data_IF_375729684284
#
_entry.id   IF_375729684284
#
_cell.length_a   1.000
_cell.length_b   1.000
_cell.length_c   1.000
_cell.angle_alpha   90.00
_cell.angle_beta   90.00
_cell.angle_gamma   90.00
#
_symmetry.space_group_name_H-M   'P 1'
#
loop_
_entity.id
_entity.type
_entity.pdbx_description
1 polymer ?
#
# COMPACT_ATOMS: atom_id res chain seq x y z
N UNK A 1 -28.20 -1.54 14.65
CA UNK A 1 -28.74 -1.54 13.29
C UNK A 1 -27.02 -1.21 11.85
N UNK A 2 -25.71 -1.32 12.60
CA UNK A 2 -24.90 -0.93 11.76
C UNK A 2 -24.33 -2.07 10.68
N UNK A 3 -24.50 -3.55 11.37
CA UNK A 3 -24.30 -4.15 10.75
C UNK A 3 -24.29 -3.88 8.99
N UNK A 4 -25.66 -3.98 8.79
CA UNK A 4 -26.20 -4.28 7.26
C UNK A 4 -26.17 -2.81 7.00
N UNK A 5 -26.07 -1.57 7.25
CA UNK A 5 -25.28 -0.63 6.34
C UNK A 5 -24.35 -0.53 6.25
N UNK A 6 -23.55 -1.24 7.09
CA UNK A 6 -21.88 -1.79 6.38
C UNK A 6 -22.14 -2.78 5.30
N UNK A 7 -22.42 -3.42 4.92
CA UNK A 7 -22.48 -4.46 4.07
C UNK A 7 -23.07 -3.18 2.93
N UNK A 8 -23.86 -2.71 3.05
CA UNK A 8 -24.52 -2.03 1.63
C UNK A 8 -23.48 -1.20 1.25
N UNK A 9 -22.65 -0.36 1.85
CA UNK A 9 -21.54 0.36 2.01
C UNK A 9 -19.89 -0.38 1.05
N UNK A 10 -20.24 -1.28 2.14
CA UNK A 10 -18.96 -2.34 0.83
C UNK A 10 -19.69 -2.78 -0.07
N UNK A 11 -20.86 -3.29 -0.46
CA UNK A 11 -21.51 -3.81 -1.80
C UNK A 11 -21.42 -2.32 -2.52
N UNK A 12 -22.10 -1.02 -2.12
CA UNK A 12 -21.43 0.02 -3.04
C UNK A 12 -20.27 0.39 -2.93
N UNK A 13 -18.89 0.10 -2.74
CA UNK A 13 -17.83 0.11 -3.16
C UNK A 13 -17.41 -0.75 -4.10
N UNK A 14 -17.63 -2.04 -3.60
CA UNK A 14 -17.41 -3.43 -4.91
C UNK A 14 -17.88 -2.53 -6.00
N UNK A 15 -19.11 -2.41 -6.42
CA UNK A 15 -19.64 -1.99 -7.54
C UNK A 15 -19.48 -0.74 -8.18
N UNK A 16 -19.03 0.49 -7.64
CA UNK A 16 -18.50 1.29 -8.13
C UNK A 16 -17.01 0.98 -8.46
N UNK A 17 -16.14 0.05 -7.71
CA UNK A 17 -14.85 -0.59 -8.10
C UNK A 17 -15.27 -1.21 -9.40
N UNK A 18 -15.92 -1.81 -9.93
CA UNK A 18 -16.62 -2.72 -11.24
C UNK A 18 -16.67 -1.73 -12.12
N UNK A 19 -17.31 -0.28 -11.37
CA UNK A 19 -18.15 0.91 -12.50
C UNK A 19 -16.67 1.01 -13.14
N UNK A 20 -15.70 1.44 -12.46
CA UNK A 20 -14.58 2.24 -12.77
C UNK A 20 -13.42 1.15 -13.76
N UNK A 21 -13.49 -0.39 -13.37
CA UNK A 21 -12.95 -1.11 -13.98
C UNK A 21 -13.43 -1.20 -15.46
N UNK A 22 -14.77 -1.17 -15.44
CA UNK A 22 -15.63 -1.18 -16.81
C UNK A 22 -15.24 0.34 -17.49
N UNK A 23 -15.47 1.08 -17.06
CA UNK A 23 -15.19 2.90 -17.40
C UNK A 23 -13.70 2.47 -17.76
N UNK A 24 -12.61 1.92 -17.25
CA UNK A 24 -11.26 2.17 -17.67
C UNK A 24 -10.88 0.96 -18.65
N UNK A 25 -11.79 0.01 -19.48
CA UNK A 25 -11.81 -1.03 -20.63
C UNK A 25 -12.36 -0.19 -21.28
N UNK A 26 -13.35 0.78 -21.30
CA UNK A 26 -14.16 1.76 -22.27
C UNK A 26 -13.29 3.06 -22.71
N UNK A 27 -12.29 3.06 -21.88
CA UNK A 27 -11.14 4.58 -22.39
C UNK A 27 -9.81 3.44 -23.06
N UNK A 28 -9.55 2.32 -23.08
CA UNK A 28 -9.14 1.52 -24.04
C UNK A 28 -9.20 1.50 -25.39
N UNK A 29 -10.50 1.32 -25.53
CA UNK A 29 -11.26 1.63 -26.47
C UNK A 29 -11.53 2.67 -27.11
N UNK A 30 -11.74 3.59 -26.19
CA UNK A 30 -11.53 4.85 -27.15
C UNK A 30 -10.59 5.24 -27.33
N UNK A 31 -8.92 4.81 -26.84
CA UNK A 31 -8.27 5.08 -27.24
C UNK A 31 -7.39 4.53 -28.34
N UNK A 32 -7.67 3.07 -28.43
CA UNK A 32 -7.67 2.41 -30.00
C UNK A 32 -8.12 2.99 -30.84
N UNK A 33 -9.60 3.54 -30.54
CA UNK A 33 -10.16 3.55 -31.94
C UNK A 33 -9.81 5.69 -32.50
N UNK A 34 -9.47 6.13 -31.40
CA UNK A 34 -8.90 7.68 -31.53
C UNK A 34 -7.20 7.60 -32.19
N UNK A 35 -6.76 6.34 -31.72
CA UNK A 35 -5.00 6.22 -32.60
C UNK A 35 -5.52 6.05 -33.79
N UNK A 36 -6.34 4.84 -34.31
CA UNK A 36 -6.88 4.75 -35.17
C UNK A 36 -7.18 5.61 -36.35
N UNK A 37 -7.75 6.36 -35.99
CA UNK A 37 -8.55 7.30 -36.58
C UNK A 37 -7.25 8.61 -36.92
N UNK A 38 -5.98 8.79 -35.99
CA UNK A 38 -4.88 9.67 -36.41
C UNK A 38 -4.10 8.74 -37.27
N UNK A 39 -4.04 7.73 -37.29
CA UNK A 39 -3.16 7.03 -38.17
C UNK A 39 -3.91 6.79 -39.75
N UNK A 40 -4.95 6.59 -39.73
CA UNK A 40 -5.82 6.62 -40.92
C UNK A 40 -5.93 8.01 -41.64
N UNK A 41 -5.39 9.02 -40.50
CA UNK A 41 -6.00 10.63 -41.37
C UNK A 41 -7.14 11.15 -41.56
N UNK A 42 -7.93 10.16 -41.01
CA UNK A 42 -9.12 10.40 -41.25
C UNK A 42 -10.00 11.89 -39.95
N UNK A 43 -9.92 13.06 -40.49
CA UNK A 43 -10.27 14.06 -39.79
C UNK A 43 -11.57 14.36 -38.91
N UNK A 44 -12.54 13.57 -39.68
CA UNK A 44 -14.10 13.45 -39.45
C UNK A 44 -14.01 12.23 -38.45
N UNK A 45 -13.87 11.15 -38.58
CA UNK A 45 -13.78 10.33 -37.11
C UNK A 45 -12.52 11.05 -35.79
N UNK A 46 -11.58 11.45 -35.97
CA UNK A 46 -11.36 12.43 -35.33
C UNK A 46 -11.61 13.02 -34.09
N UNK A 47 -12.31 13.95 -34.94
CA UNK A 47 -12.81 14.90 -34.62
C UNK A 47 -13.87 14.34 -33.33
N UNK A 48 -14.52 13.06 -34.27
CA UNK A 48 -15.84 12.45 -32.92
C UNK A 48 -15.46 11.70 -31.68
N UNK A 49 -13.77 11.09 -32.42
CA UNK A 49 -13.30 10.26 -30.88
C UNK A 49 -12.91 11.29 -30.59
N UNK A 50 -12.24 12.84 -30.18
CA UNK A 50 -12.21 13.55 -29.76
C UNK A 50 -13.36 13.60 -28.74
N UNK A 51 -14.46 14.48 -29.43
CA UNK A 51 -15.85 14.44 -28.64
C UNK A 51 -15.86 13.25 -27.45
N UNK A 52 -15.82 12.07 -28.11
CA UNK A 52 -16.06 10.84 -27.26
C UNK A 52 -15.55 10.88 -25.81
N UNK A 53 -13.98 11.33 -25.53
CA UNK A 53 -12.86 11.07 -25.23
C UNK A 53 -13.33 12.59 -24.11
N UNK A 54 -13.65 13.52 -24.75
CA UNK A 54 -14.08 14.50 -23.22
C UNK A 54 -14.73 14.14 -22.51
N UNK A 55 -16.15 13.91 -23.28
CA UNK A 55 -17.30 13.39 -22.48
C UNK A 55 -17.13 11.95 -21.89
N UNK A 56 -16.53 11.18 -22.35
CA UNK A 56 -15.12 10.20 -21.00
C UNK A 56 -15.01 10.43 -19.98
N UNK A 57 -14.36 11.78 -19.98
CA UNK A 57 -13.65 12.24 -19.05
C UNK A 57 -14.98 12.93 -17.75
N UNK A 58 -15.79 13.39 -18.64
CA UNK A 58 -17.14 14.67 -18.07
C UNK A 58 -17.70 13.15 -17.22
N UNK A 59 -18.13 12.34 -17.74
CA UNK A 59 -18.54 11.45 -16.82
C UNK A 59 -17.91 10.23 -16.34
N UNK A 60 -16.72 9.99 -16.63
CA UNK A 60 -15.46 8.82 -15.80
C UNK A 60 -15.10 9.37 -14.22
N UNK A 61 -14.37 11.13 -14.49
CA UNK A 61 -13.92 11.53 -13.31
C UNK A 61 -14.65 11.53 -12.09
N UNK A 62 -16.00 12.23 -12.40
CA UNK A 62 -17.05 12.01 -10.87
C UNK A 62 -17.04 10.45 -10.59
N UNK A 63 -17.17 9.65 -11.42
CA UNK A 63 -17.51 8.22 -10.70
C UNK A 63 -15.91 7.46 -10.09
N UNK A 64 -14.88 7.65 -10.82
CA UNK A 64 -13.64 8.03 -10.48
C UNK A 64 -13.31 8.42 -8.42
N UNK A 65 -13.55 9.71 -8.56
CA UNK A 65 -14.24 10.57 -7.51
C UNK A 65 -14.77 9.89 -6.06
N UNK A 66 -15.88 9.36 -6.57
CA UNK A 66 -16.89 9.05 -5.53
C UNK A 66 -16.59 7.58 -5.64
N UNK A 67 -16.06 6.82 -6.12
CA UNK A 67 -15.35 5.70 -5.64
C UNK A 67 -14.52 5.59 -4.40
N UNK A 68 -13.52 6.41 -4.52
CA UNK A 68 -12.29 7.10 -3.69
C UNK A 68 -12.39 7.36 -2.08
N UNK A 69 -13.38 8.13 -2.71
CA UNK A 69 -14.40 9.02 -1.50
C UNK A 69 -14.97 8.07 -1.02
N UNK A 70 -15.62 6.93 -1.54
CA UNK A 70 -16.85 5.75 -0.91
C UNK A 70 -15.90 5.07 -0.17
N UNK A 71 -14.79 4.41 -0.68
CA UNK A 71 -13.50 3.75 -0.37
C UNK A 71 -13.07 4.32 1.54
N UNK A 72 -12.61 5.74 1.19
CA UNK A 72 -11.81 6.52 2.07
C UNK A 72 -12.66 6.60 3.41
N UNK A 73 -13.83 7.02 3.10
CA UNK A 73 -15.54 6.99 3.66
C UNK A 73 -15.29 5.35 4.91
N UNK A 74 -15.62 4.44 4.08
CA UNK A 74 -15.68 2.86 4.83
C UNK A 74 -14.47 2.60 5.54
N UNK A 75 -13.63 2.72 4.98
CA UNK A 75 -12.04 2.58 5.64
C UNK A 75 -12.20 3.49 7.14
N UNK A 76 -12.62 4.99 7.13
CA UNK A 76 -12.36 5.37 8.67
C UNK A 76 -13.46 5.26 9.01
N UNK A 77 -15.11 4.59 8.93
CA UNK A 77 -16.00 3.99 10.03
C UNK A 77 -15.74 2.63 10.41
N UNK A 78 -15.06 1.59 9.56
CA UNK A 78 -14.43 0.50 9.68
C UNK A 78 -13.50 1.23 11.14
N UNK A 79 -12.53 2.24 11.02
CA UNK A 79 -11.26 2.23 11.44
C UNK A 79 -11.96 2.60 13.31
N UNK A 80 -12.88 3.63 12.91
CA UNK A 80 -13.63 4.32 13.80
C UNK A 80 -14.40 3.04 15.04
N UNK A 81 -15.10 1.88 14.59
CA UNK A 81 -15.66 0.64 14.80
C UNK A 81 -14.63 -0.50 15.90
N UNK A 82 -13.58 -0.28 14.95
CA UNK A 82 -11.98 -1.33 15.65
C UNK A 82 -11.69 0.00 16.66
N UNK A 83 -11.64 1.14 16.43
CA UNK A 83 -10.95 1.63 17.58
C UNK A 83 -11.98 1.86 18.81
N UNK A 84 -13.42 2.13 18.58
CA UNK A 84 -13.95 1.87 19.74
C UNK A 84 -14.32 0.19 20.53
N UNK A 85 -14.29 -0.76 19.81
CA UNK A 85 -14.36 -2.04 19.88
C UNK A 85 -13.17 -2.63 21.00
N UNK A 86 -11.44 -1.66 20.48
CA UNK A 86 -10.43 -2.60 21.29
C UNK A 86 -10.75 -1.20 22.60
N UNK A 87 -10.90 -0.36 22.47
CA UNK A 87 -10.74 0.76 23.74
C UNK A 87 -11.70 0.33 25.12
N UNK A 88 -12.70 -0.11 24.03
CA UNK A 88 -13.65 -0.53 25.24
C UNK A 88 -13.50 -2.36 25.85
N UNK A 89 -12.58 -3.12 25.09
CA UNK A 89 -11.68 -4.11 25.50
C UNK A 89 -10.59 -3.60 26.55
N UNK A 90 -9.96 -2.81 26.13
CA UNK A 90 -8.82 -2.32 26.70
C UNK A 90 -9.15 -2.00 28.51
N UNK A 91 -10.09 -1.45 28.44
CA UNK A 91 -11.00 -0.61 29.62
C UNK A 91 -11.69 -1.77 30.85
N UNK A 92 -12.14 -3.15 29.80
CA UNK A 92 -12.86 -3.91 30.29
C UNK A 92 -11.91 -4.57 31.44
N UNK A 93 -12.32 -4.89 32.37
CA UNK A 93 -11.84 -5.72 33.78
C UNK A 93 -10.65 -5.55 34.20
N UNK A 94 -10.49 -4.31 34.20
CA UNK A 94 -9.07 -3.39 34.64
C UNK A 94 -7.46 -4.08 33.76
N UNK A 95 -8.05 -4.53 32.13
CA UNK A 95 -6.94 -4.88 31.67
C UNK A 95 -5.98 -4.07 31.01
N UNK A 96 -6.08 -2.94 31.30
CA UNK A 96 -5.43 -1.59 30.87
C UNK A 96 -4.02 -1.83 32.12
N UNK A 97 -4.13 -2.14 33.39
CA UNK A 97 -3.41 -2.68 34.48
C UNK A 97 -2.94 -3.21 34.09
N UNK A 98 -3.29 -4.68 33.89
CA UNK A 98 -2.86 -5.90 33.80
C UNK A 98 -1.53 -6.17 32.95
N UNK A 99 -2.09 -5.24 31.12
CA UNK A 99 -1.38 -5.69 30.49
C UNK A 99 0.17 -4.45 31.39
N UNK A 100 0.08 -3.74 31.73
CA UNK A 100 0.79 -3.03 32.82
C UNK A 100 1.79 -3.42 33.82
N UNK A 101 0.53 -3.87 34.03
CA UNK A 101 1.88 -4.96 35.54
C UNK A 101 2.33 -5.97 35.12
N UNK A 102 2.36 -6.67 33.92
CA UNK A 102 2.79 -8.10 33.55
C UNK A 102 3.68 -7.85 32.47
N UNK A 103 3.92 -6.69 31.78
CA UNK A 103 4.66 -6.03 30.46
C UNK A 103 4.19 -6.88 29.53
N UNK A 104 3.39 -7.56 29.08
CA UNK A 104 2.59 -8.42 28.26
C UNK A 104 2.67 -8.02 26.39
N UNK A 105 2.28 -5.79 26.48
CA UNK A 105 2.75 -5.74 25.45
C UNK A 105 3.33 -4.15 25.52
N UNK A 106 3.71 -4.17 24.44
CA UNK A 106 4.68 -2.72 24.52
C UNK A 106 3.56 -2.02 23.98
N UNK A 107 3.41 -0.68 24.27
CA UNK A 107 3.11 0.46 23.95
C UNK A 107 1.44 0.27 23.38
N UNK A 108 0.65 0.04 24.06
CA UNK A 108 -1.12 -0.68 23.98
C UNK A 108 -1.33 0.74 22.95
N UNK A 109 -1.31 2.38 23.99
CA UNK A 109 -1.95 3.21 23.37
C UNK A 109 -1.72 3.23 21.62
N UNK A 110 -0.09 3.32 21.40
CA UNK A 110 0.47 3.78 20.35
C UNK A 110 -0.19 2.21 19.12
N UNK A 111 -0.33 0.94 19.28
CA UNK A 111 -0.89 -0.26 19.09
C UNK A 111 -2.42 0.32 18.57
N UNK A 112 -3.15 0.80 19.42
CA UNK A 112 -4.49 0.98 19.34
C UNK A 112 -4.66 1.98 18.15
N UNK A 113 -3.84 3.08 17.95
CA UNK A 113 -4.08 4.11 17.04
C UNK A 113 -3.51 3.86 15.85
N UNK A 114 -1.87 3.26 15.94
CA UNK A 114 -0.99 3.74 14.45
C UNK A 114 -1.73 2.32 14.28
N UNK A 115 -1.66 0.57 14.48
CA UNK A 115 -1.35 -0.33 14.07
C UNK A 115 -3.27 -0.57 13.44
N UNK A 116 -4.39 -0.14 14.38
CA UNK A 116 -5.72 -0.24 13.65
C UNK A 116 -5.80 0.88 12.54
N UNK A 117 -5.70 2.49 12.76
CA UNK A 117 -5.17 2.81 11.53
C UNK A 117 -4.82 2.04 10.20
N UNK A 118 -3.43 1.58 10.15
CA UNK A 118 -2.79 1.40 9.41
C UNK A 118 -3.74 -0.12 8.63
N UNK A 119 -3.98 -0.85 9.38
CA UNK A 119 -5.05 -2.15 9.05
C UNK A 119 -6.02 -1.92 8.34
N UNK A 120 -7.32 -0.72 8.90
CA UNK A 120 -8.27 -0.64 8.32
C UNK A 120 -8.10 0.14 6.91
N UNK A 121 -6.89 0.82 7.01
CA UNK A 121 -6.47 1.48 5.62
C UNK A 121 -6.26 0.37 4.08
N UNK A 122 -5.21 -0.10 4.89
CA UNK A 122 -4.31 -1.53 4.25
C UNK A 122 -5.38 -2.31 4.06
N UNK A 123 -5.84 -2.74 4.57
CA UNK A 123 -6.33 -3.76 4.17
C UNK A 123 -7.95 -4.04 3.25
N UNK A 124 -8.22 -2.84 2.99
CA UNK A 124 -9.33 -2.35 2.20
C UNK A 124 -8.77 -1.91 0.90
N UNK A 125 -7.70 -1.31 0.91
CA UNK A 125 -7.06 -0.43 -0.34
C UNK A 125 -6.65 -1.97 -0.85
N UNK A 126 -5.79 -3.09 -0.51
CA UNK A 126 -5.00 -3.95 -0.92
C UNK A 126 -6.25 -5.17 -1.36
N UNK A 127 -7.05 -5.28 -0.93
CA UNK A 127 -8.08 -6.34 -1.06
C UNK A 127 -9.07 -5.44 -2.39
N UNK A 128 -9.10 -4.09 -2.81
CA UNK A 128 -9.52 -3.11 -4.17
C UNK A 128 -8.48 -3.34 -4.73
N UNK A 129 -7.53 -3.10 -4.57
CA UNK A 129 -5.95 -3.52 -6.13
C UNK A 129 -6.19 -4.77 -6.46
N UNK A 130 -6.24 -5.76 -5.29
CA UNK A 130 -6.09 -7.10 -5.93
C UNK A 130 -7.40 -7.55 -6.80
N UNK A 131 -8.49 -7.61 -6.15
CA UNK A 131 -9.61 -7.47 -7.10
C UNK A 131 -9.62 -6.56 -8.58
N UNK A 132 -9.55 -5.33 -8.13
CA UNK A 132 -9.26 -4.90 -9.51
C UNK A 132 -8.16 -5.47 -10.73
N UNK A 133 -6.95 -5.99 -9.95
CA UNK A 133 -5.62 -6.55 -10.83
C UNK A 133 -6.26 -8.06 -11.52
N UNK A 134 -7.15 -8.78 -10.91
CA UNK A 134 -8.30 -10.03 -10.97
C UNK A 134 -9.03 -9.58 -12.23
N UNK A 135 -9.84 -8.55 -12.15
CA UNK A 135 -10.89 -8.10 -13.40
C UNK A 135 -9.93 -7.79 -14.59
N UNK A 136 -8.56 -6.42 -14.55
CA UNK A 136 -8.03 -6.00 -15.45
C UNK A 136 -7.27 -7.36 -15.63
N UNK A 137 -6.84 -8.26 -15.26
CA UNK A 137 -5.94 -9.61 -15.68
C UNK A 137 -6.98 -10.24 -16.70
N UNK A 138 -8.40 -10.60 -16.29
CA UNK A 138 -9.22 -11.31 -17.06
C UNK A 138 -9.68 -10.76 -18.61
N UNK A 139 -9.95 -9.37 -18.12
CA UNK A 139 -10.81 -8.82 -19.43
C UNK A 139 -9.12 -8.48 -20.24
N UNK A 140 -8.56 -7.80 -20.08
CA UNK A 140 -7.13 -7.38 -20.97
C UNK A 140 -6.81 -8.73 -21.66
N UNK A 141 -6.40 -10.09 -20.48
CA UNK A 141 -6.16 -11.51 -21.55
C UNK A 141 -7.27 -11.84 -22.84
N UNK A 142 -8.38 -11.44 -22.50
CA UNK A 142 -9.87 -12.01 -23.13
C UNK A 142 -9.29 -11.28 -24.37
N UNK A 143 -9.22 -9.90 -24.13
CA UNK A 143 -9.26 -8.84 -25.31
C UNK A 143 -8.69 -9.18 -26.33
N UNK A 144 -6.60 -9.24 -25.90
CA UNK A 144 -5.65 -9.54 -26.11
C UNK A 144 -5.55 -10.67 -27.15
N UNK A 145 -6.13 -11.83 -26.49
CA UNK A 145 -6.17 -13.22 -26.64
C UNK A 145 -7.28 -13.19 -27.99
N UNK A 146 -8.16 -12.04 -28.23
CA UNK A 146 -9.42 -12.27 -29.20
C UNK A 146 -8.52 -11.32 -30.49
N UNK A 147 -7.48 -10.14 -30.08
CA UNK A 147 -7.30 -9.35 -30.96
C UNK A 147 -5.94 -10.33 -31.96
N UNK A 148 -4.94 -10.47 -30.97
CA UNK A 148 -3.96 -11.93 -31.61
C UNK A 148 -3.09 -12.65 -30.41
N UNK A 149 -3.65 -14.29 -30.28
CA UNK A 149 -3.48 -15.09 -30.17
C UNK A 149 -1.89 -15.31 -29.65
N UNK A 150 -1.06 -14.54 -30.41
CA UNK A 150 0.65 -15.58 -30.29
C UNK A 150 1.40 -14.42 -29.35
N UNK A 151 0.53 -12.40 -29.82
CA UNK A 151 1.36 -12.09 -28.59
C UNK A 151 0.70 -11.67 -27.34
N UNK A 152 -0.62 -12.40 -27.14
CA UNK A 152 -0.75 -12.73 -25.74
C UNK A 152 0.11 -13.78 -25.42
N UNK A 153 0.62 -15.08 -25.93
CA UNK A 153 1.27 -15.89 -25.49
C UNK A 153 2.94 -15.24 -25.06
N UNK A 154 3.49 -14.92 -26.23
CA UNK A 154 4.91 -13.91 -25.75
C UNK A 154 4.66 -13.29 -24.61
N UNK A 155 4.07 -12.44 -24.63
CA UNK A 155 3.80 -11.01 -23.07
C UNK A 155 3.34 -12.19 -21.56
N UNK A 156 2.57 -13.27 -21.87
CA UNK A 156 2.24 -14.50 -20.42
C UNK A 156 3.83 -14.91 -20.17
N UNK A 157 4.78 -15.05 -21.08
CA UNK A 157 5.91 -15.69 -20.88
C UNK A 157 6.58 -14.67 -20.46
N UNK A 158 7.11 -13.19 -20.72
CA UNK A 158 7.70 -12.03 -20.56
C UNK A 158 6.99 -11.57 -19.27
N UNK A 159 5.95 -11.96 -18.78
CA UNK A 159 5.29 -11.50 -17.10
C UNK A 159 6.08 -12.40 -16.43
N UNK A 160 5.68 -13.27 -16.87
CA UNK A 160 6.08 -14.89 -15.93
C UNK A 160 7.83 -14.50 -15.65
N UNK A 161 8.46 -14.88 -16.96
CA UNK A 161 10.03 -14.61 -16.63
C UNK A 161 10.43 -13.12 -15.86
N UNK A 162 9.66 -12.17 -16.11
CA UNK A 162 10.42 -10.79 -15.42
C UNK A 162 9.42 -11.29 -13.69
N UNK A 163 8.61 -11.71 -13.35
CA UNK A 163 8.15 -12.03 -12.19
C UNK A 163 9.40 -12.84 -11.62
N UNK A 164 9.45 -14.22 -12.06
CA UNK A 164 11.00 -14.63 -11.74
C UNK A 164 11.98 -14.13 -11.16
N UNK A 165 12.91 -12.93 -11.71
CA UNK A 165 13.76 -12.54 -12.07
C UNK A 165 13.58 -11.52 -10.79
N UNK A 166 12.47 -10.53 -11.13
CA UNK A 166 12.12 -10.07 -9.81
C UNK A 166 12.21 -10.54 -8.46
N UNK A 167 11.45 -11.57 -8.12
CA UNK A 167 11.71 -12.39 -6.89
C UNK A 167 12.94 -12.71 -6.65
N UNK A 168 14.12 -13.07 -8.18
CA UNK A 168 14.90 -13.86 -7.25
C UNK A 168 15.99 -12.28 -7.23
N UNK A 169 15.80 -11.64 -7.76
CA UNK A 169 16.51 -10.36 -7.24
C UNK A 169 16.25 -9.98 -6.30
N UNK A 170 15.05 -9.62 -5.54
CA UNK A 170 14.41 -9.12 -4.70
C UNK A 170 14.84 -9.90 -3.43
N UNK A 171 14.97 -11.24 -3.29
CA UNK A 171 15.50 -12.09 -1.72
C UNK A 171 16.76 -11.53 -1.56
N UNK A 172 17.47 -10.87 -2.62
CA UNK A 172 18.87 -10.77 -1.76
C UNK A 172 18.52 -9.39 -1.02
N UNK A 173 17.98 -8.40 -1.63
CA UNK A 173 17.17 -7.34 -1.35
C UNK A 173 17.02 -7.33 0.26
N UNK A 174 15.48 -7.74 0.31
CA UNK A 174 14.97 -7.81 1.89
C UNK A 174 15.93 -8.23 2.39
N UNK A 175 17.01 -9.33 2.77
CA UNK A 175 17.90 -10.07 3.67
C UNK A 175 18.53 -8.29 3.94
N UNK A 176 18.91 -7.83 2.75
CA UNK A 176 19.74 -6.30 2.97
C UNK A 176 19.33 -5.66 3.91
N UNK A 177 17.92 -5.04 3.50
CA UNK A 177 17.20 -4.23 3.87
C UNK A 177 17.46 -4.63 5.66
N UNK A 178 16.67 -6.20 5.86
CA UNK A 178 16.45 -6.40 7.56
C UNK A 178 18.01 -6.19 7.99
N UNK A 179 19.04 -6.33 7.51
CA UNK A 179 20.16 -6.13 8.13
C UNK A 179 20.25 -4.66 8.43
N UNK A 180 19.88 -3.94 7.51
CA UNK A 180 20.29 -2.27 7.71
C UNK A 180 19.28 -2.17 8.75
N UNK A 181 17.92 -2.45 8.13
CA UNK A 181 17.21 -1.76 9.72
C UNK A 181 18.11 -2.37 10.85
N UNK A 182 18.14 -3.55 11.29
CA UNK A 182 19.05 -4.31 12.78
C UNK A 182 19.91 -3.29 12.70
N UNK A 183 21.03 -2.80 12.11
CA UNK A 183 21.97 -2.01 12.24
C UNK A 183 21.88 -0.58 12.45
N UNK A 184 20.90 0.36 11.98
CA UNK A 184 20.06 1.75 12.40
C UNK A 184 19.30 1.08 13.77
N UNK A 185 18.71 0.10 14.28
CA UNK A 185 18.59 0.14 15.65
C UNK A 185 19.20 -0.15 16.67
N UNK A 186 20.58 -0.98 16.27
CA UNK A 186 21.60 -1.43 16.65
C UNK A 186 22.21 0.60 17.54
N UNK A 187 22.42 1.12 16.56
CA UNK A 187 23.14 2.54 16.36
C UNK A 187 22.30 3.54 17.39
N UNK A 188 20.24 3.10 16.48
CA UNK A 188 19.74 4.42 17.72
C UNK A 188 19.63 3.80 19.42
N UNK A 189 20.08 2.70 19.31
CA UNK A 189 19.90 1.88 20.88
C UNK A 189 21.23 2.12 21.87
N UNK A 190 22.12 2.59 20.76
CA UNK A 190 23.58 2.89 21.12
C UNK A 190 23.07 4.44 21.78
N UNK A 191 22.88 4.90 21.29
CA UNK A 191 22.54 6.90 21.45
C UNK A 191 21.39 6.73 22.78
N UNK A 192 20.28 6.12 22.85
CA UNK A 192 19.34 5.59 24.13
C UNK A 192 20.52 5.44 24.84
N UNK A 193 21.46 4.18 25.08
CA UNK A 193 22.44 3.98 26.42
C UNK A 193 23.16 5.33 26.73
N UNK A 194 23.68 5.50 25.69
CA UNK A 194 24.47 6.99 26.20
C UNK A 194 23.66 8.06 26.88
N UNK A 195 22.28 8.46 26.47
CA UNK A 195 21.12 9.01 27.35
C UNK A 195 21.01 8.10 28.63
N UNK A 196 20.91 7.14 28.69
CA UNK A 196 21.05 6.41 30.42
C UNK A 196 21.52 6.10 31.10
N UNK A 197 22.78 6.32 30.28
CA UNK A 197 24.37 6.53 31.24
C UNK A 197 25.10 7.77 31.34
N UNK A 198 24.19 8.55 30.95
CA UNK A 198 25.17 9.98 30.50
C UNK A 198 26.19 10.97 32.12
N UNK A 199 25.39 10.40 33.24
CA UNK A 199 25.99 11.01 34.52
C UNK A 199 26.93 10.30 34.34
N UNK A 200 27.03 8.83 34.13
CA UNK A 200 28.21 7.74 34.70
C UNK A 200 29.37 8.75 33.66
N UNK A 201 29.03 9.00 32.32
CA UNK A 201 29.79 8.92 31.13
C UNK A 201 30.62 9.65 31.71
N UNK A 202 29.79 11.21 32.15
CA UNK A 202 30.46 12.45 32.40
C UNK A 202 31.19 12.17 33.59
N UNK A 203 30.83 11.39 34.45
CA UNK A 203 31.82 11.49 35.89
C UNK A 203 32.97 10.72 35.72
N UNK A 204 33.40 9.87 34.80
CA UNK A 204 34.04 9.07 34.43
C UNK A 204 35.25 9.45 33.00
N UNK A 205 34.64 10.16 32.61
CA UNK A 205 35.39 10.48 31.26
C UNK A 205 35.07 9.65 30.26
N UNK A 206 34.18 8.81 29.85
CA UNK A 206 33.96 7.91 28.71
C UNK A 206 33.64 8.42 27.56
N UNK A 207 33.54 9.53 27.36
CA UNK A 207 32.81 10.07 25.74
C UNK A 207 33.75 9.94 24.60
N UNK A 208 34.62 9.69 24.93
CA UNK A 208 35.57 9.20 23.39
C UNK A 208 35.01 8.09 22.92
N UNK A 209 35.35 6.80 23.76
CA UNK A 209 34.85 5.53 24.15
C UNK A 209 33.45 5.09 23.86
N UNK A 210 32.45 6.18 24.00
CA UNK A 210 30.98 5.75 23.60
C UNK A 210 31.24 6.67 21.97
N UNK A 211 31.84 7.58 21.94
CA UNK A 211 31.72 8.12 20.37
C UNK A 211 32.50 7.14 19.48
N UNK A 212 33.48 6.68 19.78
CA UNK A 212 34.02 5.33 18.97
C UNK A 212 32.97 4.45 18.76
N UNK A 213 32.25 3.91 19.98
CA UNK A 213 31.57 2.88 19.43
C UNK A 213 29.98 3.25 18.60
N UNK A 214 29.86 4.75 19.12
CA UNK A 214 28.34 4.45 18.17
C UNK A 214 28.94 4.82 16.62
N UNK A 215 30.09 5.86 16.56
CA UNK A 215 30.65 5.77 14.89
C UNK A 215 30.76 4.38 14.32
N UNK A 216 31.21 3.49 14.98
CA UNK A 216 31.45 1.68 14.54
C UNK A 216 29.88 1.32 14.46
N UNK A 217 29.55 1.89 14.92
CA UNK A 217 27.51 0.90 14.75
C UNK A 217 27.31 1.56 13.61
N UNK A 218 27.51 3.36 13.57
CA UNK A 218 26.97 3.74 12.47
C UNK A 218 28.00 3.28 10.44
N UNK A 219 29.27 3.20 11.12
CA UNK A 219 29.70 2.54 9.90
C UNK A 219 29.46 0.80 9.48
N UNK A 220 28.90 0.37 10.35
CA UNK A 220 28.58 -0.94 10.03
C UNK A 220 26.78 -0.65 9.56
N UNK A 221 26.55 0.45 9.77
CA UNK A 221 24.71 0.71 9.52
C UNK A 221 25.23 1.02 7.78
N UNK A 222 26.37 1.78 7.54
CA UNK A 222 26.42 2.53 6.48
C UNK A 222 26.89 1.56 5.09
N UNK A 223 28.04 0.92 5.75
CA UNK A 223 28.89 -0.25 4.65
C UNK A 223 27.59 -1.18 4.32
N UNK A 224 26.33 -1.38 4.82
CA UNK A 224 25.47 -2.42 4.55
C UNK A 224 24.44 -2.12 3.12
N UNK A 225 24.76 -0.68 2.74
CA UNK A 225 24.07 -0.46 1.81
C UNK A 225 25.02 -0.03 0.61
N UNK A 226 26.29 0.37 0.92
CA UNK A 226 27.61 0.25 0.05
C UNK A 226 28.30 -0.39 -0.69
N UNK A 227 28.18 -1.88 -0.02
CA UNK A 227 28.23 -3.37 -0.72
C UNK A 227 28.06 -3.40 -1.98
#
# INVERSE_FOLDING_TARGET
EDKVQARWRLAAVFALTLGTTGISVAFNFLGRDFYNALANKDQEQFMKQLLYYLGGFAGGIPVFVLRDYAKDTLSLRWRSWMTTYYMQRYLENRTFYKIQSQSTIDNPDQRIVDDLSAFTGTALAFSLTLFNAAIDLISFSNILFGIYPPLFVVLLVYSIGGTAISIFLGKELVNLNFLQEKKEADFRYGLVRVRENAESIAFYGGEENEMQMLVQRFRSAFQNLTV
#
